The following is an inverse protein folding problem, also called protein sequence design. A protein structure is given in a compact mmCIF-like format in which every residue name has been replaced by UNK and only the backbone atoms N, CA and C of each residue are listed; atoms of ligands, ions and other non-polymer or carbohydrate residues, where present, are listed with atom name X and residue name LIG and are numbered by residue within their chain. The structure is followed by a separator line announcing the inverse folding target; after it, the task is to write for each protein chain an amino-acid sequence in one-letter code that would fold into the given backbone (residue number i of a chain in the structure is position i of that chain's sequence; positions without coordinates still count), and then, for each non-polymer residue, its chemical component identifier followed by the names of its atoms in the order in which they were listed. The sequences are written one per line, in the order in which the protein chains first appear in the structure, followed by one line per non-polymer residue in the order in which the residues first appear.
data_IF_590518917171
#
_entry.id   IF_590518917171
#
_cell.length_a   1.000
_cell.length_b   1.000
_cell.length_c   1.000
_cell.angle_alpha   90.00
_cell.angle_beta   90.00
_cell.angle_gamma   90.00
#
_symmetry.space_group_name_H-M   'P 1'
#
loop_
_entity.id
_entity.type
_entity.pdbx_description
1 polymer ?
#
# COMPACT_ATOMS: atom_id res chain seq x y z
N UNK A 1 3.47 14.38 3.55
CA UNK A 1 3.73 13.76 1.98
C UNK A 1 3.00 14.15 1.60
N UNK A 2 3.21 15.16 0.80
CA UNK A 2 2.22 15.40 -0.49
C UNK A 2 2.26 14.73 -1.64
N UNK A 3 2.57 13.58 -2.22
CA UNK A 3 2.52 13.74 -3.26
C UNK A 3 1.58 12.96 -4.44
N UNK A 4 0.18 13.01 -3.73
CA UNK A 4 -1.31 12.66 -3.97
C UNK A 4 -2.02 13.75 -4.11
N UNK A 5 -0.90 15.05 -3.85
CA UNK A 5 -2.82 16.25 -3.77
C UNK A 5 -1.76 16.88 -5.16
N UNK A 6 -0.59 17.01 -5.00
CA UNK A 6 -0.90 17.48 -6.65
C UNK A 6 -1.39 16.93 -7.83
N UNK A 7 -1.35 15.98 -7.89
CA UNK A 7 -1.92 15.00 -8.85
C UNK A 7 -3.67 15.65 -8.85
N UNK A 8 -4.41 15.49 -7.66
CA UNK A 8 -5.55 15.37 -7.78
C UNK A 8 -5.88 17.07 -7.99
N UNK A 9 -5.16 18.13 -7.57
CA UNK A 9 -5.19 19.56 -7.67
C UNK A 9 -5.08 19.62 -9.62
N UNK A 10 -3.99 19.11 -10.36
CA UNK A 10 -3.64 18.75 -11.63
C UNK A 10 -5.33 18.04 -12.21
N UNK A 11 -5.55 17.42 -11.58
CA UNK A 11 -6.78 16.62 -12.42
C UNK A 11 -7.99 17.27 -12.03
N UNK A 12 -8.06 18.07 -11.35
CA UNK A 12 -9.32 19.15 -10.96
C UNK A 12 -9.10 20.38 -11.83
N UNK A 13 -8.09 21.09 -11.92
CA UNK A 13 -8.11 21.98 -13.16
C UNK A 13 -8.29 21.74 -14.32
N UNK A 14 -8.14 20.58 -15.23
CA UNK A 14 -8.19 19.92 -16.12
C UNK A 14 -10.01 19.82 -16.43
N UNK A 15 -10.60 19.85 -15.30
CA UNK A 15 -11.91 19.80 -15.76
C UNK A 15 -12.56 21.36 -15.44
N UNK A 16 -11.64 22.26 -15.09
CA UNK A 16 -12.40 23.95 -14.63
C UNK A 16 -12.79 23.61 -12.58
N UNK A 17 -12.25 22.86 -12.39
CA UNK A 17 -12.72 22.55 -10.53
C UNK A 17 -11.51 22.92 -9.90
N UNK A 18 -11.64 23.53 -9.05
CA UNK A 18 -10.88 23.69 -7.77
C UNK A 18 -10.69 23.53 -6.67
N UNK A 19 -9.53 23.19 -6.23
CA UNK A 19 -9.65 22.62 -4.61
C UNK A 19 -9.48 23.56 -3.59
N UNK A 20 -10.34 23.86 -2.67
CA UNK A 20 -10.15 25.15 -1.71
C UNK A 20 -9.87 24.20 -0.27
N UNK A 21 -8.97 24.10 0.03
CA UNK A 21 -8.47 24.00 1.45
C UNK A 21 -9.27 24.62 2.64
N UNK A 22 -9.81 24.61 3.65
CA UNK A 22 -10.80 25.64 4.22
C UNK A 22 -10.05 25.31 5.77
N UNK A 23 -9.54 23.89 6.17
CA UNK A 23 -9.10 23.92 7.90
C UNK A 23 -7.46 23.09 7.23
N UNK A 24 -6.94 23.25 8.02
CA UNK A 24 -5.33 22.65 7.80
C UNK A 24 -5.02 22.47 9.54
N UNK A 25 -5.72 21.56 9.86
CA UNK A 25 -5.80 20.46 11.20
C UNK A 25 -4.50 19.67 10.81
N UNK A 26 -3.06 20.07 11.60
CA UNK A 26 -1.47 19.74 11.19
C UNK A 26 -1.86 18.42 12.57
N UNK A 27 -1.18 17.39 12.83
CA UNK A 27 -0.52 17.02 13.12
C UNK A 27 1.10 17.38 13.59
N UNK A 28 1.66 16.88 14.15
CA UNK A 28 3.16 17.66 14.06
C UNK A 28 3.63 16.54 12.68
N UNK A 29 4.49 17.45 11.96
CA UNK A 29 4.76 17.21 10.68
C UNK A 29 5.24 15.55 10.73
N UNK A 30 6.07 15.65 11.96
CA UNK A 30 6.60 14.51 12.53
C UNK A 30 5.89 13.25 12.53
N UNK A 31 4.80 13.59 13.39
CA UNK A 31 3.89 12.13 13.80
C UNK A 31 3.65 12.17 12.17
N UNK A 32 2.85 12.45 11.78
CA UNK A 32 1.77 12.17 10.43
C UNK A 32 3.41 11.74 9.48
N UNK A 33 4.36 12.14 9.44
CA UNK A 33 4.80 11.40 8.46
C UNK A 33 5.45 9.97 8.82
N UNK A 34 5.59 9.99 10.48
CA UNK A 34 5.73 8.32 10.99
C UNK A 34 4.27 7.55 10.96
N UNK A 35 3.39 8.05 10.47
CA UNK A 35 2.13 7.46 10.99
C UNK A 35 2.43 6.62 9.28
N UNK A 36 2.04 7.78 8.71
CA UNK A 36 2.03 7.42 6.92
C UNK A 36 3.04 6.46 6.66
N UNK A 37 4.72 6.39 7.17
CA UNK A 37 5.63 5.35 7.11
C UNK A 37 5.01 4.19 7.55
N UNK A 38 4.33 4.03 8.77
CA UNK A 38 4.29 2.44 9.15
C UNK A 38 3.05 2.02 8.49
N UNK A 39 2.28 2.88 8.04
CA UNK A 39 1.11 2.25 7.06
C UNK A 39 1.87 1.71 5.84
N UNK A 40 2.43 2.38 5.44
CA UNK A 40 3.39 1.62 4.19
C UNK A 40 3.92 0.79 4.27
N UNK A 41 4.55 0.58 5.54
CA UNK A 41 5.32 -0.43 5.81
C UNK A 41 4.61 -1.94 6.11
N UNK A 42 3.22 -1.47 6.96
CA UNK A 42 2.41 -2.59 7.38
C UNK A 42 1.72 -3.19 6.14
N UNK A 43 1.19 -2.28 5.48
CA UNK A 43 0.71 -2.71 3.87
C UNK A 43 1.73 -3.64 3.35
N UNK A 44 3.34 -3.38 2.59
CA UNK A 44 3.59 -4.36 2.04
C UNK A 44 4.03 -5.56 3.17
N UNK A 45 4.43 -5.53 4.48
CA UNK A 45 4.73 -6.43 4.83
C UNK A 45 3.75 -7.74 5.25
N UNK A 46 2.32 -7.19 5.19
CA UNK A 46 1.27 -8.09 5.24
C UNK A 46 1.53 -8.68 3.77
N UNK A 47 1.51 -7.90 2.48
CA UNK A 47 1.31 -8.13 1.25
C UNK A 47 2.49 -9.48 1.03
N UNK A 48 3.83 -9.46 1.74
CA UNK A 48 5.47 -9.99 1.44
C UNK A 48 5.00 -11.51 2.29
N UNK A 49 4.56 -11.31 3.99
CA UNK A 49 4.26 -12.55 4.52
C UNK A 49 3.00 -12.88 3.20
N UNK A 50 1.96 -12.71 3.32
CA UNK A 50 0.80 -13.65 2.14
C UNK A 50 1.55 -14.34 0.72
N UNK A 51 2.65 -13.72 0.13
CA UNK A 51 3.13 -14.46 -0.96
C UNK A 51 4.06 -15.29 -0.18
N UNK A 52 4.67 -15.32 0.68
CA UNK A 52 6.43 -16.41 1.51
C UNK A 52 4.89 -17.49 1.72
N UNK A 53 3.70 -17.08 2.26
CA UNK A 53 2.98 -18.57 2.45
C UNK A 53 2.14 -19.09 1.23
N UNK A 54 1.79 -18.14 0.32
CA UNK A 54 1.54 -19.08 -1.00
C UNK A 54 2.49 -19.34 -2.07
N UNK A 55 3.88 -18.81 -1.86
CA UNK A 55 4.49 -20.17 -2.63
C UNK A 55 4.81 -20.94 -1.60
N UNK A 56 4.83 -20.88 -0.75
CA UNK A 56 5.01 -22.47 0.54
C UNK A 56 4.41 -23.62 0.06
N UNK A 57 2.76 -22.95 0.16
CA UNK A 57 1.59 -24.04 0.09
C UNK A 57 1.79 -24.27 -1.84
N UNK A 58 1.97 -23.69 -2.58
CA UNK A 58 2.48 -24.15 -4.33
C UNK A 58 3.67 -25.18 -3.81
N UNK A 59 4.49 -25.07 -3.58
CA UNK A 59 6.04 -25.87 -3.59
C UNK A 59 5.60 -27.33 -2.59
N UNK A 60 4.22 -27.43 -1.45
CA UNK A 60 4.72 -28.47 -0.79
C UNK A 60 2.84 -29.27 -2.43
N UNK A 61 2.25 -28.47 -2.67
CA UNK A 61 1.56 -29.24 -3.43
C UNK A 61 1.84 -29.81 -4.58
N UNK A 62 3.07 -29.16 -5.12
CA UNK A 62 3.48 -29.25 -6.24
C UNK A 62 4.66 -30.65 -6.31
N UNK A 63 5.38 -31.02 -4.26
CA UNK A 63 6.41 -31.55 -4.30
C UNK A 63 4.98 -32.79 -3.73
N UNK A 64 4.03 -32.61 -3.70
CA UNK A 64 3.36 -33.70 -3.42
C UNK A 64 2.94 -34.78 -4.43
N UNK A 65 2.65 -34.75 -5.14
CA UNK A 65 2.00 -35.58 -6.71
C UNK A 65 2.90 -36.12 -6.63
N UNK A 66 4.71 -36.27 -6.86
CA UNK A 66 5.53 -37.35 -6.51
C UNK A 66 5.15 -38.71 -5.64
N UNK A 67 4.55 -38.60 -4.86
CA UNK A 67 4.81 -39.67 -3.92
C UNK A 67 3.48 -40.52 -3.78
N UNK A 68 2.64 -39.99 -4.42
CA UNK A 68 0.63 -40.62 -4.75
C UNK A 68 1.39 -41.95 -5.72
N UNK A 69 2.37 -42.00 -6.52
CA UNK A 69 2.86 -42.39 -7.66
C UNK A 69 3.39 -43.98 -7.70
N UNK A 70 3.68 -44.15 -6.75
CA UNK A 70 4.46 -45.40 -6.43
C UNK A 70 3.54 -46.40 -5.13
#
# INVERSE_FOLDING_TARGET
MSTGFEWFEHYAKTHGCEILVLNQERLSPEQELVQDLMTIVHCFSSRLYGLRNYRKKLNEALGKDEASAE
#
